data_IF_046311069167
#
_entry.id   IF_046311069167
#
_cell.length_a   1.000
_cell.length_b   1.000
_cell.length_c   1.000
_cell.angle_alpha   90.00
_cell.angle_beta   90.00
_cell.angle_gamma   90.00
#
_symmetry.space_group_name_H-M   'P 1'
#
loop_
_entity.id
_entity.type
_entity.pdbx_description
1 polymer ?
#
# COMPACT_ATOMS: atom_id res chain seq x y z
N UNK A 1 15.68 -7.94 -8.90
CA UNK A 1 15.95 -6.41 -9.35
C UNK A 1 14.70 -6.04 -10.24
N UNK A 2 14.82 -6.76 -11.22
CA UNK A 2 13.58 -6.21 -12.22
C UNK A 2 12.30 -5.72 -11.31
N UNK A 3 11.62 -7.22 -10.79
CA UNK A 3 10.54 -7.28 -10.10
C UNK A 3 10.29 -6.70 -9.27
N UNK A 4 11.21 -6.15 -8.47
CA UNK A 4 10.96 -4.91 -7.52
C UNK A 4 10.70 -3.58 -7.99
N UNK A 5 11.42 -3.35 -8.98
CA UNK A 5 11.17 -1.85 -9.45
C UNK A 5 10.30 -1.87 -10.34
N UNK A 6 9.52 -2.67 -10.58
CA UNK A 6 8.24 -3.24 -11.30
C UNK A 6 7.12 -2.50 -10.10
N UNK A 7 6.94 -3.60 -8.83
CA UNK A 7 6.01 -2.99 -7.91
C UNK A 7 6.31 -1.81 -7.21
N UNK A 8 7.67 -1.50 -7.26
CA UNK A 8 8.02 -0.08 -6.35
C UNK A 8 7.43 1.15 -7.59
N UNK A 9 7.60 0.59 -8.66
CA UNK A 9 7.06 1.56 -9.42
C UNK A 9 5.54 2.48 -9.55
N UNK A 10 5.48 3.73 -9.66
CA UNK A 10 4.77 4.15 -9.73
C UNK A 10 3.90 4.11 -11.12
N UNK A 11 4.13 3.11 -11.65
CA UNK A 11 3.37 3.11 -12.87
C UNK A 11 1.86 2.71 -13.17
N UNK A 12 1.21 3.31 -13.98
CA UNK A 12 -0.54 3.22 -14.09
C UNK A 12 -0.45 2.17 -14.98
N UNK A 13 -1.01 0.71 -14.49
CA UNK A 13 -1.24 -0.09 -16.00
C UNK A 13 -2.79 0.24 -16.71
N UNK A 14 -2.96 -0.03 -17.65
CA UNK A 14 -4.37 -0.70 -18.21
C UNK A 14 -5.06 -1.34 -17.17
N UNK A 15 -6.15 -1.19 -17.14
CA UNK A 15 -7.27 -2.28 -15.82
C UNK A 15 -7.36 -3.65 -16.77
N UNK A 16 -7.48 -3.57 -17.96
CA UNK A 16 -7.56 -5.03 -18.90
C UNK A 16 -6.46 -6.16 -18.42
N UNK A 17 -4.74 -5.17 -18.44
CA UNK A 17 -4.05 -5.59 -19.05
C UNK A 17 -3.59 -6.32 -17.12
N UNK A 18 -3.84 -5.10 -16.17
CA UNK A 18 -3.75 -5.45 -14.73
C UNK A 18 -4.73 -6.31 -14.03
N UNK A 19 -5.90 -6.71 -14.41
CA UNK A 19 -6.48 -7.86 -14.52
C UNK A 19 -5.82 -9.33 -14.88
N UNK A 20 -4.59 -9.01 -15.68
CA UNK A 20 -3.78 -10.78 -16.18
C UNK A 20 -2.76 -10.45 -15.26
N UNK A 21 -1.83 -9.92 -15.24
CA UNK A 21 -0.66 -9.68 -14.67
C UNK A 21 -1.19 -9.80 -13.12
N UNK A 22 -2.19 -9.26 -12.15
CA UNK A 22 -2.49 -9.68 -10.98
C UNK A 22 -2.75 -10.97 -10.50
N UNK A 23 -2.46 -11.64 -11.29
CA UNK A 23 -2.91 -13.55 -11.13
C UNK A 23 -1.83 -14.28 -10.78
N UNK A 24 -0.40 -13.09 -11.27
CA UNK A 24 0.82 -13.80 -11.54
C UNK A 24 2.40 -13.45 -10.93
N UNK A 25 2.04 -12.09 -11.33
CA UNK A 25 3.34 -11.29 -10.73
C UNK A 25 2.33 -9.81 -9.71
N UNK A 26 3.45 -9.32 -8.63
CA UNK A 26 2.58 -7.85 -7.62
C UNK A 26 2.84 -6.97 -8.56
N UNK A 27 0.99 -6.09 -9.07
CA UNK A 27 1.26 -4.68 -9.65
C UNK A 27 1.90 -3.50 -8.90
N UNK A 28 2.12 -2.68 -9.76
CA UNK A 28 2.26 -1.44 -8.70
C UNK A 28 0.83 -1.31 -7.65
N UNK A 29 -0.47 -1.19 -8.45
CA UNK A 29 -1.34 -0.91 -7.27
C UNK A 29 -1.42 -1.82 -6.43
N UNK A 30 -0.99 -3.38 -6.67
CA UNK A 30 -1.42 -4.19 -5.25
C UNK A 30 -0.64 -3.59 -4.09
N UNK A 31 0.71 -3.59 -4.74
CA UNK A 31 1.92 -3.09 -3.66
C UNK A 31 1.92 -1.45 -3.08
N UNK A 32 0.68 -0.64 -3.97
CA UNK A 32 0.70 0.45 -3.49
C UNK A 32 -0.24 0.43 -2.60
N UNK A 33 -1.40 -0.21 -2.75
CA UNK A 33 -2.49 -0.97 -1.27
C UNK A 33 -2.02 -1.25 0.23
N UNK A 34 -0.80 -2.50 -0.15
CA UNK A 34 0.37 -2.79 0.53
C UNK A 34 0.61 -1.20 1.06
N UNK A 35 1.10 -0.68 0.69
CA UNK A 35 1.95 0.85 1.66
C UNK A 35 1.00 1.77 1.86
N UNK A 36 -0.63 1.32 1.64
CA UNK A 36 -1.48 2.92 2.23
C UNK A 36 -0.92 3.32 3.73
N UNK A 37 -2.07 3.81 3.89
CA UNK A 37 -1.74 4.28 5.60
C UNK A 37 -3.69 3.69 6.21
N UNK A 38 -4.07 3.13 5.02
CA UNK A 38 -5.09 2.49 5.65
C UNK A 38 -4.90 1.30 6.16
N UNK A 39 -5.00 1.06 7.38
CA UNK A 39 -4.63 -0.52 7.77
C UNK A 39 -5.16 -1.50 6.83
N UNK A 40 -6.74 -1.61 6.70
CA UNK A 40 -7.37 -2.70 6.13
C UNK A 40 -6.53 -3.04 4.90
N UNK A 41 -6.09 -2.29 4.18
CA UNK A 41 -5.39 -1.94 3.13
C UNK A 41 -3.64 -2.38 3.19
N UNK A 42 -3.33 -1.73 4.01
CA UNK A 42 -1.74 -2.12 4.43
C UNK A 42 -1.32 -3.75 4.40
N UNK A 43 -2.50 -4.46 5.21
CA UNK A 43 -2.98 -5.51 5.52
C UNK A 43 -3.13 -6.68 4.75
N UNK A 44 -2.54 -6.33 3.54
CA UNK A 44 -2.96 -6.87 2.17
C UNK A 44 -1.84 -6.97 1.43
N UNK A 45 -1.94 -8.00 0.13
CA UNK A 45 -0.41 -8.15 -0.93
C UNK A 45 0.66 -8.40 0.14
N UNK A 46 0.79 -9.38 0.53
CA UNK A 46 2.31 -9.21 1.06
C UNK A 46 3.07 -9.81 0.37
N UNK A 47 3.30 -10.18 -0.61
CA UNK A 47 3.93 -10.70 -1.60
C UNK A 47 5.13 -9.53 -2.29
N UNK A 48 6.04 -10.34 -2.54
CA UNK A 48 7.05 -9.68 -3.48
C UNK A 48 7.39 -10.67 -4.63
N UNK A 49 7.26 -9.66 -5.66
CA UNK A 49 6.81 -10.45 -7.17
C UNK A 49 6.05 -11.49 -7.49
N UNK A 50 5.94 -12.51 -7.29
CA UNK A 50 4.53 -13.49 -7.11
C UNK A 50 3.45 -12.90 -6.29
N UNK A 51 2.48 -12.41 -7.13
CA UNK A 51 1.37 -12.41 -6.77
C UNK A 51 0.55 -13.74 -6.39
N UNK A 52 0.62 -14.83 -6.66
CA UNK A 52 0.12 -16.41 -6.60
C UNK A 52 0.24 -16.41 -4.99
N UNK A 53 1.07 -16.21 -4.12
CA UNK A 53 0.84 -16.35 -2.64
C UNK A 53 -0.32 -15.80 -2.21
N UNK A 54 -0.55 -14.35 -2.31
CA UNK A 54 -1.62 -13.09 -1.67
C UNK A 54 -3.02 -13.98 -2.43
N UNK A 55 -3.25 -14.66 -3.63
CA UNK A 55 -3.99 -15.46 -4.01
C UNK A 55 -4.67 -16.53 -3.17
N UNK A 56 -3.49 -17.65 -2.85
CA UNK A 56 -3.68 -18.95 -2.20
C UNK A 56 -3.71 -18.36 -0.54
N UNK A 57 -3.53 -17.56 0.25
CA UNK A 57 -3.47 -17.27 1.16
C UNK A 57 -4.32 -16.54 1.41
N UNK A 58 -5.36 -16.07 0.70
CA UNK A 58 -6.33 -14.94 0.76
C UNK A 58 -6.27 -13.72 1.70
N UNK A 59 -4.88 -12.86 1.00
CA UNK A 59 -4.13 -11.51 1.05
C UNK A 59 -4.65 -10.69 -0.04
N UNK A 60 -5.14 -11.15 -0.88
CA UNK A 60 -5.37 -10.52 -2.19
C UNK A 60 -6.49 -9.25 -2.16
N UNK A 61 -6.14 -8.03 -2.69
CA UNK A 61 -6.74 -6.91 -2.33
C UNK A 61 -6.37 -5.93 -3.74
N UNK A 62 -7.53 -5.66 -4.64
CA UNK A 62 -7.40 -4.97 -5.89
C UNK A 62 -8.32 -3.90 -6.12
N UNK A 63 -9.53 -3.77 -5.07
CA UNK A 63 -11.06 -3.15 -5.50
C UNK A 63 -10.63 -1.32 -5.07
N UNK A 64 -9.35 -0.85 -4.65
CA UNK A 64 -8.70 0.13 -4.26
C UNK A 64 -8.54 1.13 -5.82
N UNK A 65 -8.83 2.23 -5.96
CA UNK A 65 -8.17 3.27 -6.78
C UNK A 65 -7.24 3.07 -6.64
N UNK A 66 -6.20 3.08 -7.75
CA UNK A 66 -4.60 4.02 -7.50
C UNK A 66 -4.38 5.05 -6.98
N UNK A 67 -5.23 6.36 -7.81
CA UNK A 67 -5.24 7.50 -7.31
C UNK A 67 -5.36 7.91 -6.52
N UNK A 68 -6.48 7.09 -5.47
CA UNK A 68 -6.66 6.83 -4.16
C UNK A 68 -5.88 6.38 -3.09
N UNK A 69 -5.09 5.57 -2.96
CA UNK A 69 -3.73 4.78 -2.36
C UNK A 69 -3.13 6.49 -1.68
N UNK A 70 -3.12 6.23 -0.27
CA UNK A 70 -2.29 7.55 0.41
C UNK A 70 -0.92 6.69 0.66
N UNK A 71 0.00 6.70 0.18
CA UNK A 71 0.92 5.95 0.71
C UNK A 71 1.72 6.84 2.31
N UNK A 72 2.04 5.86 2.97
CA UNK A 72 3.26 6.41 4.07
C UNK A 72 3.17 5.72 5.31
N UNK A 73 3.28 6.28 6.53
CA UNK A 73 2.93 5.68 7.73
C UNK A 73 2.19 7.06 8.49
N UNK A 74 1.09 6.38 9.00
CA UNK A 74 0.19 7.56 9.38
C UNK A 74 0.55 8.35 9.79
N UNK A 75 0.64 8.13 11.00
CA UNK A 75 1.71 9.12 12.44
C UNK A 75 2.97 10.05 11.84
N UNK A 76 3.18 10.05 10.43
CA UNK A 76 4.22 10.95 10.06
C UNK A 76 4.00 11.64 8.88
N UNK A 77 3.40 12.92 9.26
CA UNK A 77 2.12 13.78 8.19
C UNK A 77 2.90 14.41 7.42
N UNK A 78 3.79 15.11 8.65
CA UNK A 78 4.88 16.14 8.18
C UNK A 78 5.69 16.11 7.32
N UNK A 79 6.44 16.68 6.19
CA UNK A 79 7.62 16.58 5.40
C UNK A 79 8.52 17.06 6.52
N UNK A 80 8.68 17.63 6.97
CA UNK A 80 10.00 17.80 8.43
C UNK A 80 10.13 16.26 8.96
N UNK A 81 8.98 15.52 9.26
CA UNK A 81 9.35 14.06 10.21
C UNK A 81 10.05 13.14 9.01
N UNK A 82 10.48 13.48 7.75
CA UNK A 82 11.11 12.54 6.89
C UNK A 82 12.10 13.28 6.31
N UNK A 83 12.39 14.11 7.18
CA UNK A 83 14.00 14.57 6.06
C UNK A 83 15.20 13.84 6.41
N UNK A 84 15.81 13.59 5.68
CA UNK A 84 17.23 12.41 6.30
C UNK A 84 17.98 12.93 7.47
N UNK A 85 18.10 14.30 8.32
CA UNK A 85 18.44 14.08 9.70
C UNK A 85 17.26 13.56 10.31
N UNK A 86 16.04 13.59 10.21
CA UNK A 86 14.91 13.34 10.98
C UNK A 86 14.72 11.82 11.07
N UNK A 87 14.94 11.23 9.74
CA UNK A 87 14.83 9.28 9.44
C UNK A 87 16.11 8.91 10.07
N UNK A 88 17.49 9.20 9.81
CA UNK A 88 18.50 8.82 10.52
C UNK A 88 18.22 9.09 12.04
N UNK A 89 17.69 10.05 13.10
CA UNK A 89 17.60 10.32 14.43
C UNK A 89 16.68 8.96 14.38
N UNK A 90 15.21 9.09 14.15
CA UNK A 90 14.32 8.03 14.07
C UNK A 90 14.77 7.01 15.46
N UNK A 91 15.93 5.87 15.12
CA UNK A 91 15.71 4.91 15.98
C UNK A 91 16.41 5.42 17.16
N UNK A 92 16.14 6.70 17.72
CA UNK A 92 17.19 7.24 18.84
C UNK A 92 16.65 8.41 19.04
N UNK A 93 15.32 8.37 18.88
CA UNK A 93 14.27 8.99 19.65
C UNK A 93 12.68 8.29 19.72
N UNK A 94 12.11 9.26 20.81
CA UNK A 94 10.70 8.50 20.92
C UNK A 94 9.93 8.66 19.61
N UNK A 95 9.16 7.68 19.29
CA UNK A 95 8.24 7.69 18.24
C UNK A 95 6.61 7.39 19.05
N UNK A 96 6.27 7.97 17.33
CA UNK A 96 4.64 7.81 18.27
C UNK A 96 4.42 6.21 18.48
N UNK A 97 3.10 5.86 19.97
CA UNK A 97 3.54 4.47 20.12
C UNK A 97 2.03 3.69 18.79
N UNK A 98 1.37 4.37 18.30
CA UNK A 98 0.46 4.36 17.26
C UNK A 98 0.73 4.69 15.78
N UNK A 99 1.82 3.98 15.43
CA UNK A 99 2.17 4.42 13.85
C UNK A 99 1.02 4.71 12.70
N UNK A 100 0.04 3.81 12.89
CA UNK A 100 -1.13 3.66 12.20
C UNK A 100 -2.48 4.65 12.22
N UNK A 101 -2.24 5.87 13.67
CA UNK A 101 -3.19 6.63 13.72
C UNK A 101 -2.45 8.49 13.25
N UNK A 102 -3.25 9.10 12.94
CA UNK A 102 -2.62 10.58 11.96
C UNK A 102 -2.66 11.46 13.28
N UNK A 103 -1.96 12.07 13.15
CA UNK A 103 -1.50 13.06 14.04
C UNK A 103 -2.72 13.79 14.55
N UNK A 104 -3.36 13.31 15.53
CA UNK A 104 -4.89 13.49 16.45
C UNK A 104 -4.95 12.23 16.89
N UNK A 105 -4.80 11.04 16.86
CA UNK A 105 -5.11 9.99 17.09
C UNK A 105 -6.18 9.11 16.67
N UNK A 106 -6.45 9.50 15.22
CA UNK A 106 -7.82 9.17 14.13
C UNK A 106 -6.97 8.26 13.44
N UNK A 107 -7.92 6.90 13.09
CA UNK A 107 -7.55 5.78 12.56
C UNK A 107 -7.97 6.65 10.59
N UNK A 108 -6.89 6.46 9.99
CA UNK A 108 -7.08 6.53 8.58
C UNK A 108 -8.11 5.45 8.14
N UNK A 109 -9.10 6.15 7.51
CA UNK A 109 -10.12 5.23 6.87
C UNK A 109 -11.09 5.19 5.63
N UNK A 110 -11.33 4.27 5.07
CA UNK A 110 -11.77 4.59 3.58
C UNK A 110 -13.00 4.31 3.98
N UNK A 111 -13.86 4.98 2.98
CA UNK A 111 -15.20 4.59 2.40
C UNK A 111 -15.40 3.51 1.63
N UNK A 112 -16.83 3.00 1.79
CA UNK A 112 -17.08 1.48 1.65
C UNK A 112 -16.39 1.91 -0.13
N UNK A 113 -15.59 1.09 -0.84
CA UNK A 113 -15.12 0.79 -2.28
C UNK A 113 -16.42 0.05 -3.07
N UNK A 114 -16.50 0.27 -3.98
CA UNK A 114 -17.90 -0.45 -4.79
C UNK A 114 -17.02 -2.01 -5.09
N UNK A 115 -17.63 -2.85 -5.48
CA UNK A 115 -17.20 -4.53 -6.31
C UNK A 115 -16.42 -5.68 -4.91
N UNK A 116 -16.00 -6.42 -5.00
CA UNK A 116 -15.07 -7.39 -4.30
C UNK A 116 -13.79 -6.82 -3.97
N UNK A 117 -13.12 -7.27 -2.95
CA UNK A 117 -11.90 -7.03 -2.62
C UNK A 117 -10.93 -7.38 -3.62
N UNK A 118 -11.51 -8.46 -4.03
CA UNK A 118 -10.41 -9.66 -5.02
C UNK A 118 -10.99 -8.97 -6.56
N UNK A 119 -11.11 -8.28 -6.63
CA UNK A 119 -11.24 -7.44 -8.50
C UNK A 119 -11.11 -5.97 -8.32
N UNK A 120 -10.31 -5.75 -9.44
CA UNK A 120 -9.94 -4.61 -10.05
C UNK A 120 -11.41 -3.80 -10.65
N UNK A 121 -11.31 -2.95 -10.06
CA UNK A 121 -13.04 -1.93 -10.31
C UNK A 121 -11.73 -1.07 -11.46
N UNK A 122 -12.47 -0.25 -12.05
CA UNK A 122 -11.71 0.50 -13.09
C UNK A 122 -11.17 1.69 -12.40
#
# INVERSE_FOLDING_TARGET
LVAIMFHHSNTRLPVGLERWVSRILVTPRMHGIHHSIVADESDSNWSSGLAIWDWLHGTVRLNVPQDAIEIGVAAYRSPDDVTLPAIVAMPFVHQPPATHELPGGQLPERDSLPGPISRLEP
#
